data_IF_899953519601
#
_entry.id   IF_899953519601
#
_cell.length_a   1.000
_cell.length_b   1.000
_cell.length_c   1.000
_cell.angle_alpha   90.00
_cell.angle_beta   90.00
_cell.angle_gamma   90.00
#
_symmetry.space_group_name_H-M   'P 1'
#
loop_
_entity.id
_entity.type
_entity.pdbx_description
1 polymer ?
#
# COMPACT_ATOMS: atom_id res chain seq x y z
N UNK A 1 4.32 9.65 -18.04
CA UNK A 1 4.62 8.36 -17.24
C UNK A 1 2.90 8.77 -15.95
N UNK A 2 2.30 8.01 -15.17
CA UNK A 2 1.38 8.09 -14.61
C UNK A 2 1.34 9.28 -13.83
N UNK A 3 0.63 9.99 -13.33
CA UNK A 3 0.88 11.15 -12.76
C UNK A 3 0.63 11.00 -11.24
N UNK A 4 1.82 11.28 -10.70
CA UNK A 4 2.14 10.68 -8.73
C UNK A 4 0.85 10.55 -8.08
N UNK A 5 -0.58 11.53 -8.32
CA UNK A 5 -1.73 11.57 -7.63
C UNK A 5 -2.48 10.27 -8.02
N UNK A 6 -2.26 9.70 -9.45
CA UNK A 6 -3.27 8.71 -10.00
C UNK A 6 -2.56 7.25 -9.08
N UNK A 7 -1.21 7.54 -8.94
CA UNK A 7 -0.87 6.20 -8.31
C UNK A 7 -1.01 6.01 -6.52
N UNK A 8 -1.39 7.53 -6.17
CA UNK A 8 -1.79 7.46 -4.21
C UNK A 8 -2.76 7.09 -4.22
N UNK A 9 -3.54 7.66 -5.34
CA UNK A 9 -5.36 7.30 -5.51
C UNK A 9 -5.92 6.08 -5.73
N UNK A 10 -4.65 5.18 -6.56
CA UNK A 10 -5.16 3.87 -7.01
C UNK A 10 -4.79 2.50 -5.80
N UNK A 11 -3.90 3.45 -5.12
CA UNK A 11 -3.14 2.33 -3.89
C UNK A 11 -3.61 2.38 -2.87
N UNK A 12 -4.56 4.09 -2.49
CA UNK A 12 -5.30 4.20 -1.60
C UNK A 12 -6.47 3.27 -1.46
N UNK A 13 -7.03 3.29 -2.96
CA UNK A 13 -8.07 2.68 -3.25
C UNK A 13 -8.56 1.52 -2.82
N UNK A 14 -7.40 0.93 -3.69
CA UNK A 14 -7.08 -0.76 -3.43
C UNK A 14 -6.97 -1.31 -2.24
N UNK A 15 -6.41 -0.89 -1.45
CA UNK A 15 -5.96 -1.59 0.13
C UNK A 15 -7.20 -0.93 0.96
N UNK A 16 -7.69 -0.08 1.11
CA UNK A 16 -9.30 0.00 1.38
C UNK A 16 -10.10 -0.72 1.39
N UNK A 17 -10.02 -0.64 0.23
CA UNK A 17 -11.57 -2.14 -0.57
C UNK A 17 -11.46 -3.27 0.03
N UNK A 18 -9.45 -3.63 0.03
CA UNK A 18 -9.39 -4.70 0.82
C UNK A 18 -9.31 -4.73 2.29
N UNK A 19 -9.72 -3.87 2.93
CA UNK A 19 -10.44 -3.50 4.20
C UNK A 19 -9.04 -3.66 4.81
N UNK A 20 -8.13 -3.03 4.48
CA UNK A 20 -6.78 -2.22 5.55
C UNK A 20 -6.99 -1.38 5.83
N UNK A 21 -6.76 -1.10 7.30
CA UNK A 21 -7.19 0.61 7.96
C UNK A 21 -6.78 1.80 7.01
N UNK A 22 -7.31 2.91 7.87
CA UNK A 22 -7.20 4.23 6.70
C UNK A 22 -5.86 4.35 6.85
N UNK A 23 -5.17 4.65 8.17
CA UNK A 23 -4.33 5.09 8.35
C UNK A 23 -2.93 4.62 8.19
N UNK A 24 -3.00 3.41 7.62
CA UNK A 24 -2.03 2.33 7.26
C UNK A 24 -2.40 2.41 5.47
N UNK A 25 -3.38 2.55 5.17
CA UNK A 25 -3.50 2.48 4.05
C UNK A 25 -3.07 4.11 3.03
N UNK A 26 -3.12 4.99 3.79
CA UNK A 26 -3.13 6.45 3.10
C UNK A 26 -1.70 6.76 3.48
N UNK A 27 -0.56 5.87 4.38
CA UNK A 27 0.87 5.98 4.24
C UNK A 27 1.20 4.94 3.40
N UNK A 28 0.84 3.56 3.14
CA UNK A 28 1.27 3.29 2.53
C UNK A 28 1.14 4.10 0.95
N UNK A 29 0.25 4.36 0.73
CA UNK A 29 -0.18 4.95 -0.49
C UNK A 29 0.88 6.51 -0.87
N UNK A 30 1.14 6.90 0.01
CA UNK A 30 2.27 7.99 0.20
C UNK A 30 3.64 7.55 -0.25
N UNK A 31 3.72 6.36 -0.18
CA UNK A 31 5.29 6.12 -0.09
C UNK A 31 5.49 5.77 -1.75
N UNK A 32 4.12 4.55 -1.73
CA UNK A 32 4.06 4.02 -3.73
C UNK A 32 3.71 5.87 -4.51
N UNK A 33 3.17 6.61 -4.15
CA UNK A 33 3.43 7.82 -4.95
C UNK A 33 4.83 8.50 -4.97
N UNK A 34 5.49 8.16 -3.95
CA UNK A 34 7.21 9.06 -3.88
C UNK A 34 7.99 7.92 -4.76
N UNK A 35 7.07 6.76 -4.87
CA UNK A 35 8.26 5.65 -5.45
C UNK A 35 9.13 6.14 -6.88
N UNK A 36 10.40 6.19 -6.39
CA UNK A 36 11.19 6.36 -7.96
C UNK A 36 11.90 5.09 -8.37
N UNK A 37 11.05 4.26 -9.70
CA UNK A 37 11.61 3.47 -10.25
C UNK A 37 13.29 3.82 -10.81
N UNK A 38 13.70 4.26 -10.90
CA UNK A 38 15.35 4.74 -11.19
C UNK A 38 16.51 4.49 -10.32
N UNK A 39 15.80 3.95 -8.67
CA UNK A 39 16.49 4.24 -7.61
C UNK A 39 16.12 2.70 -7.36
N UNK A 40 17.62 2.12 -6.34
CA UNK A 40 17.70 0.96 -5.69
C UNK A 40 16.34 1.16 -4.70
N UNK A 41 15.43 -0.12 -4.26
CA UNK A 41 14.83 -0.45 -3.59
C UNK A 41 13.16 0.82 -3.79
N UNK A 42 13.32 1.22 -4.82
CA UNK A 42 12.22 2.37 -5.75
C UNK A 42 12.22 4.26 -4.52
N UNK A 43 13.60 4.21 -4.50
CA UNK A 43 14.34 5.47 -3.07
C UNK A 43 13.26 4.96 -1.96
N UNK A 44 12.54 4.04 -1.65
CA UNK A 44 12.26 4.10 -0.07
C UNK A 44 13.42 4.05 0.90
N UNK A 45 13.19 4.61 1.94
CA UNK A 45 13.45 4.31 3.24
C UNK A 45 13.51 3.25 3.93
N UNK A 46 14.06 2.62 5.10
CA UNK A 46 13.39 1.31 5.89
C UNK A 46 11.97 1.84 6.35
N UNK A 47 11.45 3.35 7.05
CA UNK A 47 10.55 3.68 7.29
C UNK A 47 9.25 3.20 6.50
N UNK A 48 9.54 3.73 5.30
CA UNK A 48 8.59 3.32 3.68
C UNK A 48 8.13 2.04 3.82
N UNK A 49 9.05 1.27 4.30
CA UNK A 49 9.40 -0.13 4.16
C UNK A 49 8.33 -0.62 5.21
N UNK A 50 8.55 -0.48 6.08
CA UNK A 50 7.82 -0.75 6.92
C UNK A 50 6.31 -0.39 7.43
N UNK A 51 5.88 1.03 6.47
CA UNK A 51 4.61 1.03 6.47
C UNK A 51 4.24 0.22 5.20
N UNK A 52 4.60 0.10 4.36
CA UNK A 52 4.34 -0.92 3.02
C UNK A 52 3.98 -2.02 3.73
N UNK A 53 4.99 -2.86 4.41
CA UNK A 53 5.06 -4.38 5.46
C UNK A 53 3.98 -4.53 6.58
N UNK A 54 3.45 -3.55 6.82
CA UNK A 54 2.16 -3.04 7.67
C UNK A 54 1.15 -3.10 6.84
N UNK A 55 0.90 -2.17 5.73
CA UNK A 55 -0.10 -2.46 4.94
C UNK A 55 -0.30 -4.06 4.61
N UNK A 56 0.85 -4.60 4.05
CA UNK A 56 0.53 -5.94 3.81
C UNK A 56 0.39 -6.93 4.37
N UNK A 57 1.20 -6.76 5.93
CA UNK A 57 0.19 -7.62 7.01
C UNK A 57 -1.18 -7.32 7.24
N UNK A 58 -1.87 -5.85 6.84
CA UNK A 58 -3.32 -5.99 7.36
C UNK A 58 -4.24 -6.82 5.97
N UNK A 59 -3.52 -6.15 4.39
CA UNK A 59 -3.99 -6.87 3.19
C UNK A 59 -4.55 -7.99 3.43
N UNK A 60 -3.15 -8.89 3.62
CA UNK A 60 -3.59 -10.70 4.22
C UNK A 60 -4.36 -10.91 4.83
N UNK A 61 -3.96 -10.51 6.27
CA UNK A 61 -5.24 -11.01 7.56
C UNK A 61 -6.54 -10.97 7.10
N UNK A 62 -6.83 -9.69 5.88
CA UNK A 62 -8.48 -9.45 5.42
C UNK A 62 -8.73 -10.75 4.17
N UNK A 63 -7.67 -10.83 3.14
CA UNK A 63 -7.66 -11.66 2.03
C UNK A 63 -7.95 -12.91 3.21
N UNK A 64 -7.82 -13.46 3.77
CA UNK A 64 -7.74 -14.88 4.51
C UNK A 64 -9.19 -14.61 5.36
N UNK A 65 -9.92 -13.78 5.33
CA UNK A 65 -11.47 -14.24 6.09
C UNK A 65 -12.03 -14.58 4.73
N UNK A 66 -11.75 -13.70 3.65
CA UNK A 66 -12.23 -14.09 2.65
C UNK A 66 -12.77 -15.75 1.94
N UNK A 67 -11.54 -16.17 2.34
CA UNK A 67 -11.56 -17.80 2.29
C UNK A 67 -12.52 -18.79 2.97
N UNK A 68 -12.66 -18.16 4.04
CA UNK A 68 -13.41 -19.17 5.14
C UNK A 68 -15.11 -18.52 5.37
N UNK A 69 -15.60 -18.40 4.13
CA UNK A 69 -17.30 -18.45 4.00
C UNK A 69 -17.08 -18.64 2.37
N UNK A 70 -17.69 -19.93 2.64
CA UNK A 70 -18.57 -20.80 1.20
C UNK A 70 -18.38 -22.19 1.75
#
# INVERSE_FOLDING_TARGET
>A
MPDDKDIYQATFKALTESGVPHEVADRAAQVVGQDDFTLANLGRTPQDQDAIAAAMDSYWKNQSKDIEEE
#
